data_IF_723612446555
#
_entry.id   IF_723612446555
#
_cell.length_a   1.000
_cell.length_b   1.000
_cell.length_c   1.000
_cell.angle_alpha   90.00
_cell.angle_beta   90.00
_cell.angle_gamma   90.00
#
_symmetry.space_group_name_H-M   'P 1'
#
loop_
_entity.id
_entity.type
_entity.pdbx_description
1 polymer ?
#
# COMPACT_ATOMS: atom_id res chain seq x y z
N UNK A 1 41.53 -12.04 0.62
CA UNK A 1 40.27 -10.86 1.08
C UNK A 1 39.82 -11.14 2.84
N UNK A 2 40.39 -10.55 4.15
CA UNK A 2 39.73 -11.39 4.91
C UNK A 2 38.81 -10.03 5.41
N UNK A 3 37.79 -10.64 5.22
CA UNK A 3 36.67 -10.63 5.97
C UNK A 3 35.85 -10.93 7.37
N UNK A 4 36.00 -9.73 8.49
CA UNK A 4 35.67 -9.78 10.11
C UNK A 4 34.98 -9.78 10.23
N UNK A 5 34.19 -10.26 11.67
CA UNK A 5 32.80 -9.47 12.04
C UNK A 5 32.75 -8.40 11.55
N UNK A 6 31.72 -7.65 11.20
CA UNK A 6 30.78 -6.64 11.52
C UNK A 6 29.63 -6.55 12.02
N UNK A 7 28.99 -5.39 12.68
CA UNK A 7 27.76 -5.32 13.91
C UNK A 7 27.36 -4.17 12.98
N UNK A 8 25.98 -4.61 12.92
CA UNK A 8 25.17 -3.69 12.52
C UNK A 8 24.08 -3.29 13.46
N UNK A 9 23.57 -2.29 13.67
CA UNK A 9 22.53 -1.71 14.70
C UNK A 9 21.20 -1.94 13.60
N UNK A 10 20.26 -2.81 14.48
CA UNK A 10 18.81 -3.53 14.28
C UNK A 10 18.24 -2.55 15.47
N UNK A 11 16.93 -2.24 14.59
CA UNK A 11 15.86 -1.57 15.00
C UNK A 11 14.71 -2.42 14.71
N UNK A 12 14.33 -2.51 15.88
CA UNK A 12 12.64 -3.50 15.82
C UNK A 12 11.96 -2.42 15.53
N UNK A 13 10.95 -3.14 14.65
CA UNK A 13 10.09 -2.37 13.75
C UNK A 13 8.52 -3.07 14.35
N UNK A 14 7.23 -1.79 14.70
CA UNK A 14 6.42 -2.54 14.88
C UNK A 14 6.13 -3.34 14.22
N UNK A 15 4.92 -4.53 14.41
CA UNK A 15 4.64 -5.37 13.59
C UNK A 15 3.65 -4.51 12.26
N UNK A 16 3.43 -4.92 10.82
CA UNK A 16 3.43 -3.89 10.32
C UNK A 16 1.30 -4.62 9.77
N UNK A 17 0.31 -3.56 9.96
CA UNK A 17 -0.86 -4.09 10.28
C UNK A 17 -0.85 -4.66 8.68
N UNK A 18 -2.42 -5.68 8.84
CA UNK A 18 -2.55 -6.24 8.04
C UNK A 18 -3.50 -5.22 7.29
N UNK A 19 -3.07 -5.28 6.17
CA UNK A 19 -4.04 -4.38 4.96
C UNK A 19 -4.46 -5.30 3.91
N UNK A 20 -6.00 -5.35 3.38
CA UNK A 20 -6.51 -6.13 2.50
C UNK A 20 -5.87 -5.00 0.78
N UNK A 21 -5.34 -6.00 0.02
CA UNK A 21 -4.87 -5.44 -1.32
C UNK A 21 -6.28 -5.14 -2.09
N UNK A 22 -7.52 -5.65 -2.06
CA UNK A 22 -8.31 -5.16 -2.83
C UNK A 22 -9.18 -4.38 -2.58
N UNK A 23 -8.89 -3.94 -1.17
CA UNK A 23 -10.19 -2.65 -0.45
C UNK A 23 -8.80 -1.33 0.06
N UNK A 24 -8.01 -1.71 0.57
CA UNK A 24 -6.66 -0.79 1.03
C UNK A 24 -7.30 -0.83 2.46
N UNK A 25 -8.45 -0.97 3.24
CA UNK A 25 -8.68 -1.24 4.54
C UNK A 25 -7.76 -2.03 5.12
N UNK A 26 -7.53 -1.78 6.39
CA UNK A 26 -6.85 -2.44 7.51
C UNK A 26 -7.50 -3.60 7.88
N UNK A 27 -7.10 -4.60 8.70
CA UNK A 27 -7.91 -5.83 9.25
C UNK A 27 -8.29 -7.13 8.93
N UNK A 28 -7.87 -6.88 7.51
CA UNK A 28 -8.53 -8.61 6.56
C UNK A 28 -7.59 -8.22 5.57
N UNK A 29 -7.65 -9.77 5.12
CA UNK A 29 -6.73 -10.12 4.26
C UNK A 29 -8.01 -10.13 2.65
N UNK A 30 -7.71 -10.33 1.64
CA UNK A 30 -7.97 -10.25 0.07
C UNK A 30 -9.10 -11.00 -0.17
N UNK A 31 -8.94 -12.23 0.52
CA UNK A 31 -9.46 -13.38 0.47
C UNK A 31 -10.62 -13.47 2.00
N UNK A 32 -10.98 -12.44 2.86
CA UNK A 32 -11.54 -12.47 3.51
C UNK A 32 -12.35 -11.09 3.40
N UNK A 33 -12.19 -10.34 1.92
CA UNK A 33 -13.27 -9.29 1.75
C UNK A 33 -14.17 -9.34 1.40
N UNK A 34 -15.11 -8.27 2.05
CA UNK A 34 -16.73 -8.17 1.70
C UNK A 34 -16.95 -7.29 1.01
N UNK A 35 -15.80 -6.19 0.19
CA UNK A 35 -16.14 -5.14 -0.41
C UNK A 35 -16.49 -5.58 -2.01
N UNK A 36 -17.91 -4.92 -2.56
CA UNK A 36 -18.24 -5.33 -3.56
C UNK A 36 -17.59 -4.95 -5.02
N UNK A 37 -16.91 -3.69 -4.51
CA UNK A 37 -16.02 -2.48 -5.47
C UNK A 37 -14.92 -2.89 -4.92
N UNK A 38 -13.51 -3.66 -5.68
CA UNK A 38 -12.24 -3.93 -5.60
C UNK A 38 -11.60 -2.66 -6.39
N UNK A 39 -10.70 -1.99 -5.71
CA UNK A 39 -9.96 -1.19 -5.99
C UNK A 39 -9.08 -1.91 -7.19
N UNK A 40 -9.15 -3.05 -7.96
CA UNK A 40 -7.96 -3.60 -8.75
C UNK A 40 -7.92 -2.99 -9.58
N UNK A 41 -6.93 -3.34 -10.54
CA UNK A 41 -6.43 -1.99 -11.76
C UNK A 41 -6.10 -0.43 -11.64
N UNK A 42 -6.43 -0.25 -10.33
CA UNK A 42 -6.10 1.04 -9.69
C UNK A 42 -4.87 0.95 -9.34
N UNK A 43 -4.44 2.38 -9.54
CA UNK A 43 -2.89 2.54 -9.26
C UNK A 43 -2.94 3.38 -7.96
N UNK A 44 -2.20 2.53 -7.22
CA UNK A 44 -1.90 2.94 -6.02
C UNK A 44 -1.38 3.71 -5.16
N UNK A 45 -0.90 4.53 -6.57
CA UNK A 45 -0.18 6.37 -6.23
C UNK A 45 -1.23 6.89 -6.45
N UNK A 46 -2.37 7.11 -7.71
CA UNK A 46 -3.08 8.01 -7.68
C UNK A 46 -4.38 7.73 -8.15
N UNK A 47 -4.99 6.70 -7.72
CA UNK A 47 -6.38 6.29 -8.12
C UNK A 47 -6.86 6.14 -9.04
N UNK A 48 -6.03 6.15 -10.63
CA UNK A 48 -6.02 6.13 -11.93
C UNK A 48 -6.51 4.83 -12.72
N UNK A 49 -7.01 4.26 -13.23
CA UNK A 49 -6.89 3.06 -14.01
C UNK A 49 -6.30 2.87 -15.00
N UNK A 50 -6.10 1.25 -15.72
CA UNK A 50 -5.33 1.54 -16.86
C UNK A 50 -4.08 1.29 -16.50
N UNK A 51 -3.31 1.21 -15.65
CA UNK A 51 -1.44 2.01 -15.06
C UNK A 51 -1.40 1.06 -14.05
N UNK A 52 -0.45 1.26 -13.37
CA UNK A 52 0.19 0.50 -12.43
C UNK A 52 1.34 1.72 -11.53
N UNK A 53 1.43 1.55 -10.11
CA UNK A 53 2.09 3.19 -9.46
C UNK A 53 3.73 2.77 -9.85
N UNK A 54 4.41 1.44 -10.48
CA UNK A 54 5.57 1.86 -11.40
C UNK A 54 5.09 2.40 -12.36
N UNK A 55 6.26 3.79 -12.64
CA UNK A 55 6.14 5.37 -13.52
C UNK A 55 4.93 6.00 -13.45
N UNK A 56 3.74 5.85 -12.42
CA UNK A 56 3.00 6.56 -12.27
C UNK A 56 3.42 7.93 -12.37
N UNK A 57 3.43 9.54 -12.61
CA UNK A 57 4.25 10.26 -12.72
C UNK A 57 2.65 11.76 -12.29
N UNK A 58 1.80 10.86 -11.88
CA UNK A 58 0.16 11.92 -11.07
C UNK A 58 0.75 12.07 -9.79
N UNK A 59 0.20 13.78 -9.36
CA UNK A 59 0.53 13.74 -7.95
C UNK A 59 -0.39 12.43 -7.42
N UNK A 60 0.07 12.33 -6.02
CA UNK A 60 -0.58 11.23 -5.10
C UNK A 60 -1.39 10.98 -4.30
N UNK A 61 -2.32 10.85 -4.30
CA UNK A 61 -3.56 10.74 -4.26
C UNK A 61 -3.98 9.12 -3.37
N UNK A 62 -4.39 9.53 -1.93
CA UNK A 62 -5.23 8.29 -1.43
C UNK A 62 -6.23 8.05 -1.99
N UNK A 63 -7.14 6.87 -2.06
CA UNK A 63 -8.05 6.39 -3.35
C UNK A 63 -9.49 6.45 -2.07
N UNK A 64 -9.10 6.28 -0.81
CA UNK A 64 -9.66 5.91 0.45
C UNK A 64 -9.92 7.21 0.33
N UNK A 65 -9.34 8.29 0.91
CA UNK A 65 -9.55 9.55 1.21
C UNK A 65 -10.42 10.78 0.13
N UNK A 66 -9.66 10.31 -0.97
CA UNK A 66 -10.86 11.16 -2.17
C UNK A 66 -12.02 10.41 -2.23
N UNK A 67 -12.04 8.73 -2.01
CA UNK A 67 -13.72 8.48 -1.69
C UNK A 67 -14.62 8.95 -0.61
N UNK A 68 -13.98 9.43 0.24
CA UNK A 68 -14.31 9.70 1.49
C UNK A 68 -14.32 11.41 1.44
N UNK A 69 -13.90 11.86 0.85
CA UNK A 69 -14.38 13.48 0.95
C UNK A 69 -13.36 14.29 1.72
N UNK A 70 -12.04 13.50 2.26
CA UNK A 70 -11.27 13.72 2.87
C UNK A 70 -9.90 14.10 2.41
N UNK A 71 -9.88 15.72 2.10
CA UNK A 71 -8.54 16.23 1.42
C UNK A 71 -7.43 16.40 2.21
N UNK A 72 -6.58 16.00 1.57
CA UNK A 72 -5.08 15.70 1.82
C UNK A 72 -4.06 16.67 2.86
#
# INVERSE_FOLDING_TARGET
ILVRWSRARVRILEERPLQCFKCLKYGHMAVACQAEIGLGGHCFRCGGAGHVARGCTADVRCILCHQEGRDA
#
